data_IF_311863232162
#
_entry.id   IF_311863232162
#
_cell.length_a   1.000
_cell.length_b   1.000
_cell.length_c   1.000
_cell.angle_alpha   90.00
_cell.angle_beta   90.00
_cell.angle_gamma   90.00
#
_symmetry.space_group_name_H-M   'P 1'
#
loop_
_entity.id
_entity.type
_entity.pdbx_description
1 polymer ?
#
# COMPACT_ATOMS: atom_id res chain seq x y z
N UNK A 1 -35.30 -10.60 1.21
CA UNK A 1 -34.66 -11.62 0.09
C UNK A 1 -35.86 -12.29 -0.62
N UNK A 2 -36.24 -13.33 -0.22
CA UNK A 2 -37.45 -13.92 -0.26
C UNK A 2 -38.36 -13.41 -0.88
N UNK A 3 -39.19 -12.31 -0.60
CA UNK A 3 -40.33 -11.37 -1.03
C UNK A 3 -40.12 -10.44 -2.27
N UNK A 4 -38.33 -10.68 -2.84
CA UNK A 4 -37.95 -9.98 -4.39
C UNK A 4 -37.67 -10.92 -4.79
N UNK A 5 -37.52 -12.32 -4.67
CA UNK A 5 -37.37 -13.61 -5.32
C UNK A 5 -39.17 -13.96 -5.83
N UNK A 6 -39.76 -13.95 -4.88
CA UNK A 6 -41.21 -14.33 -4.91
C UNK A 6 -41.86 -13.57 -6.08
N UNK A 7 -41.33 -12.06 -6.27
CA UNK A 7 -42.00 -10.79 -6.65
C UNK A 7 -41.30 -11.07 -8.39
N UNK A 8 -39.70 -10.82 -8.47
CA UNK A 8 -39.00 -10.71 -9.46
C UNK A 8 -38.64 -11.64 -10.15
N UNK A 9 -38.67 -13.04 -9.45
CA UNK A 9 -37.72 -14.34 -9.68
C UNK A 9 -36.22 -14.37 -8.94
N UNK A 10 -35.59 -15.56 -9.94
CA UNK A 10 -33.93 -16.06 -9.39
C UNK A 10 -33.06 -14.92 -10.03
N UNK A 11 -33.91 -14.14 -11.67
CA UNK A 11 -32.92 -12.37 -11.62
C UNK A 11 -32.77 -11.79 -10.46
N UNK A 12 -33.28 -12.08 -9.67
CA UNK A 12 -32.77 -11.13 -9.11
C UNK A 12 -31.71 -10.87 -7.71
N UNK A 13 -31.49 -12.61 -7.67
CA UNK A 13 -30.24 -13.03 -6.96
C UNK A 13 -28.97 -13.10 -7.85
N UNK A 14 -28.97 -13.11 -8.81
CA UNK A 14 -27.80 -12.95 -10.04
C UNK A 14 -27.43 -11.84 -9.62
N UNK A 15 -25.92 -11.58 -9.27
CA UNK A 15 -24.89 -10.58 -9.25
C UNK A 15 -24.87 -9.48 -9.87
N UNK A 16 -25.78 -8.38 -10.27
CA UNK A 16 -25.59 -7.30 -10.98
C UNK A 16 -24.49 -6.39 -10.75
N UNK A 17 -24.06 -5.52 -12.16
CA UNK A 17 -23.60 -4.47 -11.64
C UNK A 17 -23.77 -2.99 -10.59
N UNK A 18 -22.36 -2.39 -10.07
CA UNK A 18 -23.00 -2.14 -9.11
C UNK A 18 -23.40 -0.74 -9.28
N UNK A 19 -24.96 -0.13 -8.77
CA UNK A 19 -26.08 0.60 -9.11
C UNK A 19 -25.00 1.96 -8.35
N UNK A 20 -25.43 2.92 -9.49
CA UNK A 20 -25.19 4.31 -8.85
C UNK A 20 -26.86 4.93 -8.28
N UNK A 21 -26.58 5.22 -7.45
CA UNK A 21 -27.54 6.25 -6.54
C UNK A 21 -27.30 7.63 -6.15
N UNK A 22 -28.18 8.50 -7.35
CA UNK A 22 -27.83 10.16 -6.89
C UNK A 22 -28.47 10.31 -5.79
N UNK A 23 -27.70 11.71 -5.13
CA UNK A 23 -28.23 12.06 -3.58
C UNK A 23 -29.49 12.42 -3.88
N UNK A 24 -30.47 12.64 -4.52
CA UNK A 24 -31.54 13.27 -4.69
C UNK A 24 -32.89 11.70 -4.29
N UNK A 25 -32.46 10.44 -5.18
CA UNK A 25 -32.65 9.28 -4.92
C UNK A 25 -32.82 9.10 -3.67
N UNK A 26 -31.56 9.15 -3.21
CA UNK A 26 -31.40 8.95 -1.61
C UNK A 26 -32.15 9.37 -0.88
N UNK A 27 -32.28 10.88 -1.20
CA UNK A 27 -33.31 11.52 -0.08
C UNK A 27 -34.44 11.72 -0.11
N UNK A 28 -35.22 11.26 -1.57
CA UNK A 28 -36.58 11.05 -1.87
C UNK A 28 -36.72 9.29 -1.02
N UNK A 29 -35.31 8.87 -0.57
CA UNK A 29 -36.18 7.27 -0.53
C UNK A 29 -36.09 7.43 1.17
N UNK A 30 -35.21 8.18 1.87
CA UNK A 30 -35.13 8.73 3.23
C UNK A 30 -35.97 8.95 3.17
N UNK A 31 -36.77 10.11 3.18
CA UNK A 31 -38.12 11.17 3.04
C UNK A 31 -39.20 10.13 3.74
N UNK A 32 -39.03 9.02 2.53
CA UNK A 32 -40.30 8.32 2.68
C UNK A 32 -40.43 7.35 3.76
N UNK A 33 -39.71 7.23 4.03
CA UNK A 33 -39.48 6.22 5.52
C UNK A 33 -39.74 7.38 6.79
N UNK A 34 -38.98 8.64 6.66
CA UNK A 34 -39.15 9.32 7.78
C UNK A 34 -40.42 10.40 7.67
N UNK A 35 -40.95 10.46 6.83
CA UNK A 35 -42.49 11.83 6.83
C UNK A 35 -43.50 10.59 6.02
N UNK A 36 -43.41 10.07 5.44
CA UNK A 36 -44.28 9.06 5.04
C UNK A 36 -44.78 7.68 5.68
N UNK A 37 -43.71 7.54 6.66
CA UNK A 37 -44.36 6.25 7.80
C UNK A 37 -44.12 4.67 6.63
N UNK A 38 -43.50 5.04 5.23
CA UNK A 38 -43.14 3.91 4.85
C UNK A 38 -42.12 2.56 5.74
N UNK A 39 -42.68 1.26 5.43
CA UNK A 39 -41.67 0.30 5.88
C UNK A 39 -40.53 0.39 4.82
N UNK A 40 -39.60 0.38 5.57
CA UNK A 40 -37.84 -0.01 4.72
C UNK A 40 -38.14 -1.17 4.02
N UNK A 41 -39.06 -2.00 4.23
CA UNK A 41 -38.98 -2.96 3.31
C UNK A 41 -39.88 -3.21 1.86
N UNK A 42 -41.11 -1.54 2.07
CA UNK A 42 -41.69 -1.38 1.23
C UNK A 42 -41.12 -0.61 0.07
N UNK A 43 -39.85 0.30 0.84
CA UNK A 43 -39.16 1.48 -0.25
C UNK A 43 -38.16 0.41 -0.52
N UNK A 44 -37.54 -0.45 -0.29
CA UNK A 44 -36.58 -1.69 -0.99
C UNK A 44 -37.01 -2.55 -2.15
N UNK A 45 -38.60 -2.38 -2.23
CA UNK A 45 -39.55 -3.18 -2.65
C UNK A 45 -39.94 -2.18 -3.57
N UNK A 46 -40.38 -1.16 -3.66
CA UNK A 46 -40.78 0.11 -4.77
C UNK A 46 -39.40 0.37 -5.93
N UNK A 47 -38.45 0.57 -5.35
CA UNK A 47 -37.04 1.34 -5.96
C UNK A 47 -36.36 0.14 -6.09
N UNK A 48 -36.84 -0.95 -6.07
CA UNK A 48 -36.18 -2.15 -6.27
C UNK A 48 -34.68 -2.06 -5.75
N UNK A 49 -34.23 -2.16 -4.64
CA UNK A 49 -33.12 -1.94 -3.60
C UNK A 49 -32.51 -4.01 -3.98
N UNK A 50 -31.48 -4.32 -4.06
CA UNK A 50 -31.05 -5.46 -3.81
C UNK A 50 -30.75 -5.87 -2.42
N UNK A 51 -30.75 -4.90 -1.65
CA UNK A 51 -30.97 -5.65 -0.28
C UNK A 51 -31.66 -3.88 0.43
N UNK A 52 -32.37 -4.82 1.37
CA UNK A 52 -32.79 -3.73 2.69
C UNK A 52 -31.57 -2.96 3.46
N UNK A 53 -31.28 -3.89 3.52
CA UNK A 53 -29.35 -3.15 4.17
C UNK A 53 -28.42 -1.91 3.85
N UNK A 54 -28.68 -1.70 2.67
CA UNK A 54 -28.41 -0.61 1.56
C UNK A 54 -29.09 0.72 2.20
N UNK A 55 -30.78 0.70 1.92
CA UNK A 55 -31.38 1.72 2.92
C UNK A 55 -31.36 1.77 4.50
N UNK A 56 -30.97 0.75 5.44
CA UNK A 56 -30.39 0.44 6.47
C UNK A 56 -28.93 1.60 6.48
N UNK A 57 -27.88 1.25 6.00
CA UNK A 57 -26.91 2.08 6.00
C UNK A 57 -27.35 3.64 5.45
N UNK A 58 -27.58 3.95 4.77
CA UNK A 58 -27.99 5.35 3.77
C UNK A 58 -29.04 5.88 5.11
N UNK A 59 -29.54 5.09 5.65
CA UNK A 59 -30.29 5.84 6.85
C UNK A 59 -29.43 6.28 8.16
N UNK A 60 -28.43 5.36 8.44
CA UNK A 60 -27.48 5.29 9.14
C UNK A 60 -26.41 6.24 9.29
N UNK A 61 -26.26 6.56 7.97
CA UNK A 61 -24.79 7.63 7.76
C UNK A 61 -26.02 9.39 7.74
N UNK A 62 -27.25 9.39 7.44
CA UNK A 62 -28.16 10.47 7.33
C UNK A 62 -28.29 10.66 8.74
N UNK A 63 -28.71 10.36 9.63
CA UNK A 63 -28.39 10.67 10.82
C UNK A 63 -27.03 10.43 11.54
N UNK A 64 -26.11 10.08 11.48
CA UNK A 64 -24.66 10.17 11.81
C UNK A 64 -24.30 11.43 11.25
N UNK A 65 -24.39 12.02 10.34
CA UNK A 65 -24.20 13.35 9.70
C UNK A 65 -24.96 14.62 9.50
N UNK A 66 -25.90 14.35 10.67
CA UNK A 66 -26.87 16.12 10.94
C UNK A 66 -28.15 16.18 9.77
N UNK A 67 -28.71 15.16 8.95
CA UNK A 67 -29.44 14.78 8.16
C UNK A 67 -28.92 15.53 6.69
N UNK A 68 -27.73 15.73 6.61
CA UNK A 68 -26.99 15.99 5.71
C UNK A 68 -27.00 14.57 4.60
N UNK A 69 -27.14 14.26 3.34
CA UNK A 69 -26.62 13.50 1.86
C UNK A 69 -25.75 13.80 1.62
N UNK A 70 -24.02 13.37 2.02
CA UNK A 70 -22.42 13.47 1.66
C UNK A 70 -22.61 12.59 0.89
N UNK A 71 -22.06 12.95 -0.40
CA UNK A 71 -21.35 12.44 -1.76
C UNK A 71 -20.38 12.62 -1.51
N UNK A 72 -19.53 11.10 -0.56
CA UNK A 72 -18.10 11.00 -0.81
C UNK A 72 -17.50 10.29 -2.07
N UNK A 73 -16.49 11.42 -2.69
CA UNK A 73 -15.83 11.27 -3.73
C UNK A 73 -15.13 9.43 -3.15
N UNK A 74 -15.15 9.12 -4.17
CA UNK A 74 -15.17 7.30 -4.33
C UNK A 74 -13.39 7.89 -4.29
N UNK A 75 -13.08 7.09 -3.79
CA UNK A 75 -11.16 7.43 -3.74
C UNK A 75 -10.58 6.96 -1.96
N UNK A 76 -9.57 6.22 -2.73
CA UNK A 76 -8.31 6.25 -1.39
C UNK A 76 -7.91 7.48 -0.68
N UNK A 77 -8.00 7.52 0.60
CA UNK A 77 -7.62 8.73 1.40
C UNK A 77 -5.98 8.61 0.97
N UNK A 78 -5.40 9.70 0.65
CA UNK A 78 -3.91 9.90 0.18
C UNK A 78 -3.26 9.17 1.83
N UNK A 79 -2.22 8.55 0.74
CA UNK A 79 -1.57 7.80 2.34
C UNK A 79 -0.69 8.48 2.66
N UNK A 80 -0.99 8.67 3.93
CA UNK A 80 -0.18 10.21 4.71
C UNK A 80 1.42 9.61 4.98
N UNK A 81 1.86 10.53 4.52
CA UNK A 81 3.43 10.07 4.87
C UNK A 81 4.30 9.90 3.68
N UNK A 82 4.02 9.77 2.48
CA UNK A 82 5.00 9.44 1.71
C UNK A 82 5.94 10.89 0.42
N UNK A 83 6.22 10.82 1.83
CA UNK A 83 6.93 12.25 0.66
C UNK A 83 7.94 11.70 -0.19
N UNK A 84 8.10 12.16 -1.64
CA UNK A 84 8.75 11.88 -2.46
C UNK A 84 10.12 12.18 -1.93
N UNK A 85 11.10 11.38 -2.23
CA UNK A 85 12.77 11.10 -2.02
C UNK A 85 13.46 12.46 -2.63
N UNK A 86 13.71 13.30 -2.21
CA UNK A 86 14.65 14.59 -2.78
C UNK A 86 15.00 13.91 -4.32
N UNK A 87 15.15 14.96 -5.69
CA UNK A 87 15.85 14.55 -6.33
C UNK A 87 17.63 15.34 -6.35
N UNK A 88 18.57 14.60 -7.05
CA UNK A 88 19.62 14.99 -6.58
C UNK A 88 20.21 16.74 -7.02
N UNK A 89 19.05 17.61 -7.59
CA UNK A 89 19.16 18.76 -7.93
C UNK A 89 18.39 19.29 -6.59
N UNK A 90 17.52 18.72 -5.79
CA UNK A 90 16.75 19.65 -4.78
C UNK A 90 17.73 19.48 -3.52
N UNK A 91 18.61 18.50 -3.20
CA UNK A 91 19.49 18.67 -2.09
C UNK A 91 20.74 19.99 -1.90
N UNK A 92 20.42 20.35 -0.86
CA UNK A 92 21.84 21.48 -0.27
C UNK A 92 23.07 20.48 -0.39
N UNK A 93 23.93 21.43 -0.64
CA UNK A 93 25.35 21.20 -0.71
C UNK A 93 25.79 19.81 0.69
N UNK A 94 24.62 20.84 1.59
CA UNK A 94 25.46 19.66 2.63
C UNK A 94 24.89 18.75 3.05
N UNK A 95 23.82 18.34 2.46
CA UNK A 95 22.83 17.26 2.63
C UNK A 95 23.61 16.11 1.55
N UNK A 96 24.28 16.70 0.21
CA UNK A 96 24.95 16.06 -0.99
C UNK A 96 26.10 15.24 -0.30
N UNK A 97 27.25 16.41 0.99
CA UNK A 97 28.15 15.97 1.83
C UNK A 97 27.79 14.90 2.63
N UNK A 98 27.08 15.61 3.11
CA UNK A 98 26.47 13.95 4.36
C UNK A 98 26.51 12.35 3.79
N UNK A 99 25.47 12.63 2.64
CA UNK A 99 25.45 11.00 2.56
C UNK A 99 26.28 10.66 1.23
N UNK A 100 27.37 11.46 1.28
CA UNK A 100 28.52 10.79 0.16
C UNK A 100 29.88 10.64 1.39
N UNK A 101 29.49 11.13 2.56
CA UNK A 101 30.28 10.76 3.80
C UNK A 101 29.97 9.44 4.30
N UNK A 102 28.21 9.25 4.79
CA UNK A 102 27.99 7.90 5.10
C UNK A 102 28.33 6.99 3.96
N UNK A 103 28.07 7.01 2.98
CA UNK A 103 29.29 5.69 1.57
C UNK A 103 30.50 5.84 2.12
N UNK A 104 31.08 6.67 1.99
CA UNK A 104 32.55 6.44 2.32
C UNK A 104 33.33 6.00 4.09
N UNK A 105 32.07 6.18 4.73
CA UNK A 105 32.08 5.69 6.16
C UNK A 105 32.05 4.07 6.05
N UNK A 106 31.18 3.65 4.95
CA UNK A 106 31.00 2.26 4.90
C UNK A 106 32.03 1.71 3.90
N UNK A 107 32.52 1.75 2.72
CA UNK A 107 33.13 1.86 1.93
C UNK A 107 34.87 1.49 2.35
N UNK A 108 35.49 2.42 2.74
CA UNK A 108 36.80 2.64 3.59
C UNK A 108 37.29 1.10 4.38
N UNK A 109 36.34 1.14 5.00
CA UNK A 109 36.54 -0.02 6.05
C UNK A 109 36.56 -1.46 5.03
N UNK A 110 35.17 -1.63 4.24
CA UNK A 110 35.73 -2.50 3.34
C UNK A 110 37.15 -2.83 2.41
N UNK A 111 37.29 -1.55 2.03
CA UNK A 111 38.41 -1.54 1.01
C UNK A 111 39.82 -1.98 1.82
N UNK A 112 39.82 -1.02 2.78
CA UNK A 112 40.79 -1.58 4.24
C UNK A 112 40.83 -3.20 3.92
N UNK A 113 39.89 -3.54 4.81
CA UNK A 113 39.82 -5.27 4.75
C UNK A 113 40.02 -6.32 3.34
N UNK A 114 40.29 -5.92 2.54
CA UNK A 114 40.63 -6.14 0.57
C UNK A 114 42.20 -6.60 1.05
N UNK A 115 42.33 -5.11 1.17
CA UNK A 115 44.13 -4.98 1.39
C UNK A 115 44.06 -5.79 1.87
N UNK A 116 44.06 -5.56 2.93
CA UNK A 116 44.71 -6.58 4.50
C UNK A 116 44.58 -8.77 3.76
N UNK A 117 43.66 -8.54 3.36
CA UNK A 117 43.84 -10.06 2.89
C UNK A 117 44.65 -10.31 1.61
N UNK A 118 44.98 -9.17 0.44
CA UNK A 118 45.82 -9.74 -0.59
C UNK A 118 47.12 -9.32 0.29
N UNK A 119 47.73 -8.65 0.82
CA UNK A 119 48.84 -8.44 1.69
C UNK A 119 49.12 -9.49 2.76
N UNK A 120 48.05 -10.27 2.69
CA UNK A 120 48.43 -11.66 3.54
C UNK A 120 48.61 -12.71 2.58
N UNK A 121 47.99 -13.39 1.49
CA UNK A 121 48.09 -13.91 0.54
C UNK A 121 49.42 -13.71 -0.26
N UNK A 122 50.20 -12.53 -0.62
CA UNK A 122 51.45 -12.01 -0.81
C UNK A 122 52.78 -12.74 0.38
N UNK A 123 52.29 -12.44 1.47
CA UNK A 123 53.14 -13.03 2.21
C UNK A 123 53.27 -14.63 2.52
N UNK A 124 52.16 -15.38 1.94
CA UNK A 124 52.30 -16.65 2.03
C UNK A 124 52.49 -17.18 1.03
N UNK A 125 52.68 -16.36 0.09
CA UNK A 125 53.37 -16.80 -1.55
C UNK A 125 55.09 -16.67 -1.25
N UNK A 126 55.11 -15.76 -0.48
CA UNK A 126 56.96 -15.30 -0.28
C UNK A 126 57.26 -16.01 0.40
N UNK A 127 56.66 -17.14 1.49
CA UNK A 127 57.60 -17.80 2.48
C UNK A 127 57.37 -19.08 1.67
N UNK A 128 56.72 -19.10 0.87
CA UNK A 128 56.37 -20.84 0.29
C UNK A 128 57.62 -20.50 -0.77
N UNK A 129 58.06 -19.78 -1.01
CA UNK A 129 59.08 -19.52 -2.44
C UNK A 129 60.40 -19.65 -1.83
N UNK A 130 60.67 -19.12 -0.42
CA UNK A 130 61.88 -19.15 0.23
C UNK A 130 62.10 -20.42 1.06
N UNK A 131 60.66 -21.19 1.04
CA UNK A 131 60.87 -22.28 1.90
C UNK A 131 61.28 -23.61 0.48
N UNK A 132 60.79 -23.03 -0.96
CA UNK A 132 61.46 -24.01 -1.70
C UNK A 132 62.88 -23.77 -2.23
N UNK A 133 63.00 -22.14 -2.46
CA UNK A 133 64.56 -21.70 -2.77
C UNK A 133 65.62 -22.44 -1.49
N UNK A 134 65.44 -22.90 -0.22
CA UNK A 134 66.14 -23.31 0.69
C UNK A 134 65.63 -24.80 0.40
N UNK A 135 65.11 -25.61 0.14
CA UNK A 135 64.91 -26.61 0.01
C UNK A 135 65.70 -27.44 -1.25
N UNK A 136 65.50 -26.38 -1.92
CA UNK A 136 66.52 -26.80 -3.56
C UNK A 136 68.06 -26.45 -3.21
N UNK A 137 68.34 -25.16 -2.23
CA UNK A 137 69.45 -25.21 -1.96
C UNK A 137 70.35 -26.71 -1.08
N UNK A 138 69.60 -27.26 -0.18
CA UNK A 138 69.71 -28.41 1.25
C UNK A 138 69.90 -29.58 0.04
N UNK A 139 68.80 -29.95 -1.12
CA UNK A 139 69.16 -31.32 -1.83
C UNK A 139 70.11 -31.27 -2.98
N UNK A 140 70.69 -30.12 -3.43
CA UNK A 140 71.87 -30.19 -4.38
C UNK A 140 73.19 -29.47 -3.75
N UNK A 141 73.77 -30.03 -2.81
CA UNK A 141 74.26 -30.16 -1.75
C UNK A 141 74.86 -31.21 -1.32
#
# INVERSE_FOLDING_TARGET
MIKLIDRYGMEFVKKRKNRYYSPDLKQEMINKVLHEGWTKDRVSLEYDLPSRTILLNWLSQYRKNGYTIVEKTRGRVPKMGCKRKKTWEEMTELERLQEENEHLRTEVPYLKKLKELEDRDEAIQRERQRQLEKWLQENFD
#
